data_IF_822974352696
#
_entry.id   IF_822974352696
#
_cell.length_a   1.000
_cell.length_b   1.000
_cell.length_c   1.000
_cell.angle_alpha   90.00
_cell.angle_beta   90.00
_cell.angle_gamma   90.00
#
_symmetry.space_group_name_H-M   'P 1'
#
loop_
_entity.id
_entity.type
_entity.pdbx_description
1 polymer ?
#
# COMPACT_ATOMS: atom_id res chain seq x y z
N UNK A 1 -2.93 10.59 -0.59
CA UNK A 1 -1.40 10.88 -0.06
C UNK A 1 -1.45 11.33 1.40
N UNK A 2 -2.00 12.16 2.00
CA UNK A 2 -2.02 12.34 3.38
C UNK A 2 -2.49 10.91 3.89
N UNK A 3 -3.47 10.54 3.69
CA UNK A 3 -4.25 9.57 4.95
C UNK A 3 -3.65 7.99 4.30
N UNK A 4 -3.01 7.98 3.45
CA UNK A 4 -1.96 6.81 3.25
C UNK A 4 -0.43 6.78 4.01
N UNK A 5 -0.29 7.68 3.94
CA UNK A 5 1.27 8.59 4.86
C UNK A 5 1.06 8.29 6.77
N UNK A 6 -0.33 8.66 6.47
CA UNK A 6 -0.96 8.27 8.16
C UNK A 6 -0.84 6.65 8.57
N UNK A 7 -1.52 6.24 7.58
CA UNK A 7 -2.14 4.83 8.01
C UNK A 7 -0.43 4.37 7.90
N UNK A 8 1.15 4.47 6.79
CA UNK A 8 2.00 3.72 7.17
C UNK A 8 2.51 4.17 8.26
N UNK A 9 2.56 5.25 8.71
CA UNK A 9 3.43 5.74 9.74
C UNK A 9 2.76 5.78 11.31
N UNK A 10 1.55 5.55 11.18
CA UNK A 10 1.03 5.28 12.65
C UNK A 10 -0.14 3.82 12.62
N UNK A 11 -0.78 3.13 11.43
CA UNK A 11 -1.90 2.70 11.78
C UNK A 11 -0.67 1.28 11.23
N UNK A 12 0.34 1.29 11.03
CA UNK A 12 1.21 0.08 10.60
C UNK A 12 2.01 -0.55 11.79
N UNK A 13 2.06 0.61 12.62
CA UNK A 13 2.72 0.25 13.79
C UNK A 13 2.10 -0.39 14.90
N UNK A 14 0.94 -0.69 14.81
CA UNK A 14 -0.28 -1.00 15.70
C UNK A 14 -0.41 -2.63 15.80
N UNK A 15 -0.24 -3.30 16.17
CA UNK A 15 -0.60 -4.52 16.85
C UNK A 15 -1.60 -5.36 16.53
N UNK A 16 -2.81 -5.01 17.14
CA UNK A 16 -3.86 -5.36 17.07
C UNK A 16 -5.03 -4.89 16.18
N UNK A 17 -6.00 -5.40 15.74
CA UNK A 17 -7.04 -5.31 15.09
C UNK A 17 -8.03 -4.06 14.99
N UNK A 18 -8.40 -4.37 16.47
CA UNK A 18 -9.05 -3.50 17.42
C UNK A 18 -8.35 -2.16 17.16
N UNK A 19 -6.93 -2.54 17.73
CA UNK A 19 -6.42 -0.75 17.33
C UNK A 19 -6.20 0.29 16.63
N UNK A 20 -6.18 -1.12 14.75
CA UNK A 20 -6.76 -0.80 13.69
C UNK A 20 -7.53 0.24 13.21
N UNK A 21 -8.81 -0.39 13.59
CA UNK A 21 -9.78 -0.37 13.90
C UNK A 21 -10.36 1.03 13.79
N UNK A 22 -10.18 1.21 15.57
CA UNK A 22 -10.40 2.31 16.37
C UNK A 22 -9.59 3.50 15.87
N UNK A 23 -8.07 2.98 14.77
CA UNK A 23 -7.40 4.50 14.34
C UNK A 23 -8.42 4.72 12.97
N UNK A 24 -8.53 3.90 12.15
CA UNK A 24 -9.73 4.61 11.14
C UNK A 24 -10.89 5.04 11.24
N UNK A 25 -11.32 5.00 12.93
CA UNK A 25 -12.56 5.89 12.80
C UNK A 25 -12.07 7.02 13.42
N UNK A 26 -10.94 6.97 14.18
CA UNK A 26 -10.78 8.52 14.78
C UNK A 26 -10.13 9.41 13.56
N UNK A 27 -9.60 9.34 12.74
CA UNK A 27 -9.27 9.06 11.49
C UNK A 27 -9.84 10.22 10.83
N UNK A 28 -10.84 9.11 9.93
CA UNK A 28 -12.17 9.24 9.58
C UNK A 28 -13.25 10.54 9.86
N UNK A 29 -13.10 10.66 11.61
CA UNK A 29 -13.75 11.77 12.29
C UNK A 29 -12.79 13.06 12.42
N UNK A 30 -11.48 12.65 12.71
CA UNK A 30 -11.00 14.24 12.59
C UNK A 30 -11.03 14.91 11.07
N UNK A 31 -10.91 14.13 10.27
CA UNK A 31 -10.85 14.08 8.52
C UNK A 31 -12.00 15.44 8.21
N UNK A 32 -13.16 14.53 8.59
CA UNK A 32 -14.72 15.27 8.47
C UNK A 32 -14.51 16.55 9.65
N UNK A 33 -14.09 16.67 10.56
CA UNK A 33 -14.13 18.08 11.46
C UNK A 33 -12.96 18.79 10.32
N UNK A 34 -11.92 18.98 9.85
CA UNK A 34 -11.25 20.22 9.53
C UNK A 34 -11.60 19.85 7.95
N UNK A 35 -11.87 19.05 7.22
CA UNK A 35 -11.95 18.95 5.32
C UNK A 35 -13.38 19.31 5.01
N UNK A 36 -14.80 18.83 6.06
CA UNK A 36 -15.80 18.62 5.93
C UNK A 36 -15.93 17.40 4.63
N UNK A 37 -14.99 16.98 4.42
CA UNK A 37 -14.56 15.05 3.62
C UNK A 37 -14.82 14.23 4.44
N UNK A 38 -16.05 13.35 4.00
CA UNK A 38 -16.33 11.96 4.18
C UNK A 38 -15.13 11.08 3.73
N UNK A 39 -14.61 10.51 4.39
CA UNK A 39 -13.83 9.54 3.85
C UNK A 39 -14.13 8.46 4.78
N UNK A 40 -14.65 7.71 3.78
CA UNK A 40 -14.76 5.99 4.45
C UNK A 40 -13.56 5.12 5.04
N UNK A 41 -13.25 4.34 6.10
CA UNK A 41 -12.56 3.52 6.51
C UNK A 41 -12.01 2.85 5.31
N UNK A 42 -13.01 2.47 4.94
CA UNK A 42 -12.86 1.30 3.84
C UNK A 42 -11.86 1.85 2.36
N UNK A 43 -12.07 3.19 2.17
CA UNK A 43 -11.64 4.02 1.00
C UNK A 43 -10.17 4.79 1.08
N UNK A 44 -9.38 4.12 2.39
CA UNK A 44 -8.26 4.38 2.67
C UNK A 44 -7.53 3.40 3.04
N UNK A 45 -8.31 2.13 3.56
CA UNK A 45 -7.31 1.04 4.14
C UNK A 45 -6.75 0.03 2.86
N UNK A 46 -7.35 -0.25 1.84
CA UNK A 46 -6.91 -1.10 0.50
C UNK A 46 -6.47 0.21 -0.81
N UNK A 47 -6.06 1.51 0.02
CA UNK A 47 -5.88 2.04 -1.51
C UNK A 47 -3.80 1.60 -1.01
N UNK A 48 -3.66 1.39 -2.38
CA UNK A 48 -1.86 0.85 -2.52
C UNK A 48 -1.14 1.98 -3.43
N UNK A 49 -0.16 2.90 -2.92
CA UNK A 49 0.50 3.86 -3.53
C UNK A 49 2.19 3.62 -3.69
N UNK A 50 2.51 3.55 -4.69
CA UNK A 50 3.88 3.09 -4.92
C UNK A 50 4.57 3.67 -5.67
N UNK A 51 5.47 3.74 -6.11
CA UNK A 51 6.89 4.23 -7.40
C UNK A 51 7.23 3.28 -8.84
N UNK A 52 6.88 1.55 -8.29
CA UNK A 52 7.33 0.85 -8.97
C UNK A 52 6.20 0.13 -10.53
N UNK A 53 5.34 1.26 -10.65
CA UNK A 53 4.44 0.99 -11.91
C UNK A 53 5.12 1.58 -13.28
N UNK A 54 6.46 1.79 -13.38
CA UNK A 54 7.19 2.26 -14.02
C UNK A 54 8.46 2.33 -13.80
N UNK A 55 9.14 1.79 -15.25
CA UNK A 55 10.77 1.42 -14.90
C UNK A 55 11.34 2.93 -15.33
N UNK A 56 10.91 3.50 -15.70
CA UNK A 56 11.65 5.17 -16.23
C UNK A 56 11.84 6.01 -15.15
N UNK A 57 10.73 7.10 -14.91
CA UNK A 57 9.95 7.86 -14.02
C UNK A 57 9.83 6.93 -12.86
N UNK A 58 9.89 7.10 -11.52
CA UNK A 58 9.52 6.45 -10.67
C UNK A 58 8.45 7.23 -9.85
N UNK A 59 7.09 7.62 -10.25
CA UNK A 59 6.12 8.59 -9.64
C UNK A 59 5.69 7.86 -8.33
N UNK A 60 5.64 8.67 -7.47
CA UNK A 60 5.19 7.77 -6.17
C UNK A 60 3.16 8.09 -6.96
N UNK A 61 2.93 6.99 -7.08
CA UNK A 61 1.23 7.55 -7.54
C UNK A 61 0.63 6.23 -7.10
N UNK A 62 -0.79 6.11 -7.25
CA UNK A 62 -2.22 5.39 -6.83
C UNK A 62 -2.11 4.67 -7.54
N UNK A 63 -2.43 3.12 -6.81
CA UNK A 63 -2.54 1.56 -7.91
C UNK A 63 -3.78 0.95 -7.82
N UNK A 64 -4.35 1.34 -8.97
CA UNK A 64 -5.79 1.17 -9.22
C UNK A 64 -6.31 -0.30 -8.99
N UNK A 65 -5.25 -1.49 -9.17
CA UNK A 65 -5.33 -3.00 -9.50
C UNK A 65 -4.09 -3.19 -8.71
N UNK A 66 -4.81 -4.37 -7.85
CA UNK A 66 -3.46 -5.22 -7.27
C UNK A 66 -3.23 -6.31 -7.68
N UNK A 67 -3.96 -6.88 -8.71
CA UNK A 67 -3.13 -7.84 -9.86
C UNK A 67 -2.05 -7.07 -10.65
N UNK A 68 -2.38 -5.95 -11.34
CA UNK A 68 -0.87 -5.10 -11.63
C UNK A 68 0.17 -4.92 -10.82
N UNK A 69 -0.08 -4.78 -9.32
CA UNK A 69 0.99 -4.72 -8.69
C UNK A 69 1.16 -6.39 -8.55
N UNK A 70 0.77 -7.52 -8.33
CA UNK A 70 1.28 -8.71 -8.44
C UNK A 70 2.24 -9.38 -9.51
N UNK A 71 1.57 -8.68 -10.80
CA UNK A 71 2.38 -8.72 -12.34
C UNK A 71 3.49 -8.41 -12.31
N UNK A 72 3.82 -7.18 -12.19
CA UNK A 72 4.93 -6.44 -12.16
C UNK A 72 5.79 -6.96 -11.22
N UNK A 73 5.50 -6.90 -9.86
CA UNK A 73 6.70 -8.02 -9.04
C UNK A 73 7.14 -8.94 -9.37
N UNK A 74 6.49 -9.98 -10.08
CA UNK A 74 6.98 -11.27 -10.37
C UNK A 74 7.84 -11.04 -12.08
N UNK A 75 7.50 -10.15 -12.58
CA UNK A 75 8.13 -9.04 -13.67
C UNK A 75 9.79 -9.01 -13.18
N UNK A 76 9.67 -8.40 -12.00
CA UNK A 76 10.95 -7.97 -11.47
C UNK A 76 11.90 -9.20 -10.51
N UNK A 77 11.13 -9.97 -10.19
CA UNK A 77 11.68 -11.38 -9.60
C UNK A 77 12.13 -12.16 -10.67
N UNK A 78 11.87 -12.60 -11.91
CA UNK A 78 12.48 -13.02 -12.92
C UNK A 78 13.42 -12.11 -13.30
N UNK A 79 13.34 -10.77 -13.77
CA UNK A 79 14.75 -9.82 -14.09
C UNK A 79 15.74 -10.10 -13.32
N UNK A 80 15.42 -9.97 -11.47
CA UNK A 80 16.88 -10.38 -10.48
C UNK A 80 16.81 -11.64 -11.16
N UNK A 81 16.49 -12.75 -11.13
CA UNK A 81 16.84 -14.17 -11.34
C UNK A 81 17.20 -14.78 -12.59
N UNK A 82 16.98 -13.84 -13.76
CA UNK A 82 17.87 -14.27 -14.57
C UNK A 82 19.48 -13.57 -14.58
N UNK A 83 19.34 -12.44 -13.58
CA UNK A 83 20.65 -11.71 -13.52
C UNK A 83 21.31 -12.05 -12.49
N UNK A 84 21.01 -12.56 -11.27
CA UNK A 84 21.18 -13.19 -10.28
C UNK A 84 21.71 -14.22 -10.21
N UNK A 85 23.44 -14.83 -9.43
CA UNK A 85 23.12 -16.57 -9.53
C UNK A 85 22.54 -17.05 -8.28
N UNK A 86 22.19 -16.00 -7.62
CA UNK A 86 21.05 -16.19 -6.16
C UNK A 86 20.01 -15.98 -6.84
N UNK A 87 19.12 -17.43 -7.08
CA UNK A 87 17.64 -17.30 -7.20
C UNK A 87 16.95 -16.72 -5.77
N UNK A 88 16.18 -15.72 -5.98
CA UNK A 88 14.96 -15.74 -4.80
C UNK A 88 13.65 -16.40 -5.90
N UNK A 89 12.92 -17.24 -4.68
CA UNK A 89 11.67 -17.55 -4.89
C UNK A 89 10.69 -17.10 -4.18
N UNK A 90 9.60 -15.94 -4.12
CA UNK A 90 9.09 -15.31 -3.30
C UNK A 90 7.67 -15.22 -3.79
N UNK A 91 6.83 -15.54 -3.29
CA UNK A 91 5.28 -15.59 -3.74
C UNK A 91 4.62 -14.35 -3.23
N UNK A 92 4.68 -13.32 -4.30
CA UNK A 92 3.71 -12.40 -3.66
C UNK A 92 1.92 -12.59 -3.83
N UNK A 93 1.75 -11.95 -2.58
CA UNK A 93 0.51 -12.53 -2.27
C UNK A 93 0.07 -10.82 -2.28
N UNK A 94 -1.76 -10.73 -1.88
CA UNK A 94 -2.25 -9.30 -1.50
C UNK A 94 -1.85 -8.44 -0.26
N UNK A 95 -1.33 -8.96 0.37
CA UNK A 95 -0.53 -8.28 1.54
C UNK A 95 0.86 -8.04 1.53
N UNK A 96 1.48 -8.47 0.24
CA UNK A 96 2.74 -8.16 -0.36
C UNK A 96 2.89 -6.67 -1.02
N UNK A 97 1.62 -6.70 -1.37
CA UNK A 97 1.43 -5.15 -2.30
C UNK A 97 0.57 -4.33 -1.17
N UNK A 98 0.53 -4.66 -0.10
CA UNK A 98 0.02 -3.64 0.76
C UNK A 98 0.89 -2.89 1.86
N UNK A 99 2.36 -3.94 2.06
CA UNK A 99 3.29 -3.69 3.11
C UNK A 99 4.46 -2.91 1.93
#
# INVERSE_FOLDING_TARGET
LYLHEMCRQFRDRLIDDTDREWFNDNLSQKLNAQISKAAKPDEFRDAIFGDFLDRGERPYQYVDSESKCVSIFNEWLEDYNVTNPTKMDIVFFRDTCFH
#
